data_IF_952196143254
#
_entry.id   IF_952196143254
#
_cell.length_a   1.000
_cell.length_b   1.000
_cell.length_c   1.000
_cell.angle_alpha   90.00
_cell.angle_beta   90.00
_cell.angle_gamma   90.00
#
_symmetry.space_group_name_H-M   'P 1'
#
loop_
_entity.id
_entity.type
_entity.pdbx_description
1 polymer ?
#
# COMPACT_ATOMS: atom_id res chain seq x y z
N UNK A 1 -6.83 -40.05 -55.55
CA UNK A 1 -6.93 -39.47 -54.47
C UNK A 1 -8.66 -39.52 -54.64
N UNK A 2 -9.46 -39.51 -53.68
CA UNK A 2 -11.02 -39.68 -53.81
C UNK A 2 -11.26 -37.99 -53.42
N UNK A 3 -12.42 -37.66 -53.31
CA UNK A 3 -12.64 -35.97 -53.12
C UNK A 3 -12.81 -36.02 -51.46
N UNK A 4 -12.66 -37.21 -50.97
CA UNK A 4 -12.77 -37.00 -49.68
C UNK A 4 -11.43 -36.79 -48.91
N UNK A 5 -10.22 -37.76 -49.22
CA UNK A 5 -8.84 -37.59 -49.29
C UNK A 5 -8.49 -36.38 -49.61
N UNK A 6 -8.63 -35.46 -50.24
CA UNK A 6 -8.59 -34.10 -50.51
C UNK A 6 -8.99 -33.02 -49.42
N UNK A 7 -10.10 -33.38 -49.33
CA UNK A 7 -10.95 -32.30 -48.07
C UNK A 7 -10.28 -32.53 -46.62
N UNK A 8 -9.75 -33.98 -46.64
CA UNK A 8 -9.14 -34.39 -45.33
C UNK A 8 -8.20 -33.78 -45.37
N UNK A 9 -6.93 -33.82 -46.36
CA UNK A 9 -5.76 -32.78 -46.34
C UNK A 9 -5.90 -31.81 -46.35
N UNK A 10 -6.97 -30.83 -47.28
CA UNK A 10 -7.15 -29.39 -46.90
C UNK A 10 -7.39 -28.66 -45.11
N UNK A 11 -8.40 -29.70 -44.97
CA UNK A 11 -9.09 -29.73 -43.01
C UNK A 11 -7.90 -29.47 -42.68
N UNK A 12 -6.76 -30.36 -42.59
CA UNK A 12 -5.53 -30.93 -41.69
C UNK A 12 -4.83 -29.60 -42.13
N UNK A 13 -4.40 -29.27 -43.31
CA UNK A 13 -3.53 -28.38 -43.63
C UNK A 13 -3.89 -26.67 -42.73
N UNK A 14 -5.33 -26.70 -42.82
CA UNK A 14 -5.94 -25.40 -42.40
C UNK A 14 -6.06 -25.49 -40.75
N UNK A 15 -6.45 -26.74 -39.99
CA UNK A 15 -5.94 -27.05 -38.87
C UNK A 15 -5.26 -27.00 -37.47
N UNK A 16 -3.75 -27.35 -38.82
CA UNK A 16 -2.60 -27.07 -38.01
C UNK A 16 -2.41 -25.86 -37.59
N UNK A 17 -2.66 -24.42 -38.37
CA UNK A 17 -2.21 -23.32 -37.98
C UNK A 17 -3.20 -23.14 -37.00
N UNK A 18 -4.32 -22.88 -37.32
CA UNK A 18 -5.02 -22.57 -36.17
C UNK A 18 -4.56 -23.12 -34.71
N UNK A 19 -4.30 -24.40 -34.87
CA UNK A 19 -3.86 -25.14 -33.57
C UNK A 19 -2.49 -24.53 -32.97
N UNK A 20 -1.77 -24.31 -33.99
CA UNK A 20 -0.31 -23.49 -33.56
C UNK A 20 -0.67 -22.10 -32.88
N UNK A 21 -1.41 -21.58 -33.72
CA UNK A 21 -1.68 -20.17 -33.35
C UNK A 21 -1.94 -19.84 -32.04
N UNK A 22 -3.59 -21.10 -31.73
CA UNK A 22 -4.13 -21.11 -30.26
C UNK A 22 -2.96 -21.21 -29.70
N UNK A 23 -2.09 -22.38 -30.05
CA UNK A 23 -1.07 -22.76 -28.77
C UNK A 23 -0.04 -21.76 -28.56
N UNK A 24 0.08 -20.79 -29.61
CA UNK A 24 1.02 -19.53 -29.25
C UNK A 24 0.38 -18.67 -28.40
N UNK A 25 -0.76 -18.45 -28.47
CA UNK A 25 -1.93 -17.41 -27.97
C UNK A 25 -2.25 -18.16 -26.19
N UNK A 26 -2.27 -18.99 -26.35
CA UNK A 26 -2.26 -19.56 -24.69
C UNK A 26 -0.98 -19.74 -23.67
N UNK A 27 0.06 -20.65 -24.62
CA UNK A 27 1.36 -20.89 -24.06
C UNK A 27 2.56 -20.32 -24.09
N UNK A 28 2.02 -19.35 -25.24
CA UNK A 28 3.42 -18.68 -25.38
C UNK A 28 4.22 -17.56 -24.52
N UNK A 29 2.74 -16.79 -24.04
CA UNK A 29 3.42 -15.97 -22.92
C UNK A 29 4.28 -16.65 -22.05
N UNK A 30 3.75 -17.82 -20.98
CA UNK A 30 4.82 -18.77 -20.38
C UNK A 30 5.36 -19.05 -20.76
N UNK A 31 6.07 -19.40 -21.81
CA UNK A 31 7.40 -19.51 -22.61
C UNK A 31 8.40 -18.76 -22.52
N UNK A 32 7.97 -17.59 -22.88
CA UNK A 32 8.78 -16.06 -22.84
C UNK A 32 9.36 -15.84 -21.41
N UNK A 33 8.33 -15.87 -20.54
CA UNK A 33 8.76 -15.75 -19.34
C UNK A 33 9.59 -16.71 -18.88
N UNK A 34 9.28 -18.07 -18.69
CA UNK A 34 10.40 -19.29 -18.36
C UNK A 34 11.64 -19.31 -19.34
N UNK A 35 11.76 -18.13 -20.37
CA UNK A 35 13.32 -17.83 -21.48
C UNK A 35 13.84 -16.76 -20.14
N UNK A 36 13.06 -15.56 -19.87
CA UNK A 36 13.24 -14.64 -19.62
C UNK A 36 14.12 -14.50 -18.57
N UNK A 37 13.61 -15.55 -17.57
CA UNK A 37 13.91 -16.04 -15.94
C UNK A 37 14.65 -16.95 -15.92
N UNK A 38 15.39 -18.15 -17.22
CA UNK A 38 15.75 -19.13 -16.33
C UNK A 38 16.73 -18.94 -16.62
N UNK A 39 18.32 -18.19 -16.74
CA UNK A 39 19.17 -17.78 -15.99
C UNK A 39 19.31 -16.57 -15.33
N UNK A 40 18.06 -16.04 -14.63
CA UNK A 40 17.89 -15.28 -13.62
C UNK A 40 17.91 -15.54 -12.47
N UNK A 41 19.15 -15.15 -11.46
CA UNK A 41 18.90 -15.21 -9.93
C UNK A 41 18.76 -14.14 -9.73
N UNK A 42 17.24 -14.17 -8.84
CA UNK A 42 17.09 -12.84 -7.54
C UNK A 42 18.05 -12.60 -6.58
N UNK A 43 18.41 -11.56 -6.20
CA UNK A 43 19.02 -11.12 -5.30
C UNK A 43 18.29 -12.02 -3.65
N UNK A 44 18.84 -12.13 -2.93
CA UNK A 44 18.76 -12.41 -1.58
C UNK A 44 17.58 -12.00 -1.05
N UNK A 45 17.79 -10.34 -0.88
CA UNK A 45 16.92 -9.54 -0.09
C UNK A 45 15.30 -9.96 -1.30
N UNK A 46 15.46 -9.51 -2.37
CA UNK A 46 14.02 -9.77 -3.31
C UNK A 46 13.69 -10.98 -3.28
N UNK A 47 14.36 -12.23 -3.21
CA UNK A 47 13.73 -13.48 -2.79
C UNK A 47 13.14 -13.22 -1.37
N UNK A 48 13.76 -12.65 -0.44
CA UNK A 48 13.29 -12.88 0.84
C UNK A 48 11.81 -12.35 0.92
N UNK A 49 11.92 -11.00 0.60
CA UNK A 49 10.80 -10.37 0.50
C UNK A 49 9.33 -11.15 -0.39
N UNK A 50 9.74 -11.84 -1.24
CA UNK A 50 8.65 -12.99 -2.06
C UNK A 50 8.20 -13.65 -1.01
N UNK A 51 9.14 -14.03 -0.25
CA UNK A 51 8.95 -15.50 0.88
C UNK A 51 7.93 -14.95 1.81
N UNK A 52 9.06 -13.18 2.65
CA UNK A 52 8.00 -13.27 3.64
C UNK A 52 6.53 -12.98 3.73
N UNK A 53 6.48 -12.38 2.56
CA UNK A 53 4.70 -12.08 2.14
C UNK A 53 4.34 -13.18 1.44
N UNK A 54 4.96 -14.38 1.06
CA UNK A 54 4.24 -15.29 0.96
C UNK A 54 3.66 -15.48 0.03
N UNK A 55 4.09 -15.23 -1.53
CA UNK A 55 4.17 -15.05 -2.95
C UNK A 55 4.00 -16.53 -3.50
N UNK A 56 3.09 -16.89 -3.54
CA UNK A 56 3.01 -17.96 -5.24
C UNK A 56 3.96 -18.09 -5.76
N UNK A 57 3.98 -19.03 -6.49
CA UNK A 57 5.04 -19.34 -8.01
C UNK A 57 4.80 -18.21 -9.21
N UNK A 58 3.39 -18.24 -9.05
CA UNK A 58 2.81 -17.49 -10.01
C UNK A 58 3.35 -15.75 -9.56
N UNK A 59 3.07 -15.43 -8.53
CA UNK A 59 3.02 -13.91 -8.49
C UNK A 59 4.57 -13.76 -8.26
N UNK A 60 5.27 -14.73 -7.66
CA UNK A 60 7.31 -14.77 -8.02
C UNK A 60 7.38 -14.51 -9.36
N UNK A 61 7.02 -14.96 -10.19
CA UNK A 61 7.52 -14.65 -11.73
C UNK A 61 7.07 -13.81 -11.98
N UNK A 62 5.91 -13.05 -11.57
CA UNK A 62 5.30 -11.74 -12.12
C UNK A 62 6.82 -10.73 -11.73
N UNK A 63 6.52 -10.85 -10.08
CA UNK A 63 7.65 -10.18 -9.27
C UNK A 63 8.90 -9.93 -9.87
N UNK A 64 9.45 -10.96 -10.54
CA UNK A 64 10.75 -11.15 -11.14
C UNK A 64 11.07 -10.61 -12.36
N UNK A 65 9.83 -10.61 -13.28
CA UNK A 65 10.09 -10.50 -14.66
C UNK A 65 10.21 -8.61 -14.25
N UNK A 66 9.89 -8.06 -13.40
CA UNK A 66 10.04 -6.57 -13.14
C UNK A 66 11.29 -6.13 -12.50
N UNK A 67 12.08 -7.55 -12.33
CA UNK A 67 13.68 -7.05 -11.83
C UNK A 67 13.94 -5.93 -10.75
N UNK A 68 12.49 -6.01 -9.82
CA UNK A 68 12.53 -5.89 -8.53
C UNK A 68 14.28 -5.40 -8.16
N UNK A 69 14.00 -3.71 -7.39
CA UNK A 69 15.56 -3.68 -6.70
C UNK A 69 14.58 -2.75 -5.15
N UNK A 70 15.76 -3.11 -4.07
CA UNK A 70 15.43 -2.53 -2.86
C UNK A 70 16.63 -1.16 -2.97
N UNK A 71 15.99 0.12 -2.89
CA UNK A 71 17.08 1.12 -3.54
C UNK A 71 17.28 1.97 -1.92
N UNK A 72 18.26 2.70 -1.83
CA UNK A 72 17.93 3.95 -1.38
C UNK A 72 17.77 5.07 -1.66
N UNK A 73 17.96 5.83 -0.56
CA UNK A 73 17.11 7.12 -0.88
C UNK A 73 17.45 7.94 -2.61
N UNK A 74 18.73 8.07 -3.01
CA UNK A 74 19.28 8.69 -4.09
C UNK A 74 18.59 7.87 -4.95
N UNK A 75 18.68 6.33 -5.37
CA UNK A 75 18.68 5.77 -6.18
C UNK A 75 17.05 5.59 -6.36
N UNK A 76 16.38 5.54 -5.50
CA UNK A 76 14.67 5.47 -5.50
C UNK A 76 14.10 6.52 -5.32
N UNK A 77 14.67 7.71 -5.27
CA UNK A 77 14.17 9.57 -6.11
C UNK A 77 14.46 9.09 -7.20
N UNK A 78 15.31 9.16 -7.87
CA UNK A 78 15.67 8.84 -9.29
C UNK A 78 14.53 7.98 -10.34
N UNK A 79 14.37 6.44 -9.66
CA UNK A 79 13.75 5.48 -10.02
C UNK A 79 12.36 5.80 -10.34
N UNK A 80 11.72 6.61 -9.05
CA UNK A 80 10.32 6.69 -8.84
C UNK A 80 9.49 8.11 -8.71
N UNK A 81 11.10 9.06 -9.62
CA UNK A 81 10.53 10.38 -9.76
C UNK A 81 9.31 10.62 -10.79
N UNK A 82 8.63 11.64 -10.36
CA UNK A 82 7.32 11.16 -11.28
C UNK A 82 6.17 10.69 -11.33
N UNK A 83 6.29 9.11 -10.57
CA UNK A 83 5.46 8.28 -10.22
C UNK A 83 4.00 8.63 -9.96
N UNK A 84 3.58 9.78 -9.20
CA UNK A 84 2.41 9.99 -9.19
C UNK A 84 2.17 10.07 -7.58
N UNK A 85 3.08 9.65 -6.44
CA UNK A 85 3.26 9.76 -5.57
C UNK A 85 2.45 8.65 -4.95
N UNK A 86 2.19 7.41 -3.94
CA UNK A 86 1.33 6.88 -3.38
C UNK A 86 0.95 8.13 -2.25
N UNK A 87 -0.23 7.52 -2.46
CA UNK A 87 -0.96 8.63 -1.17
C UNK A 87 -1.78 7.20 0.16
N UNK A 88 -0.68 6.06 -0.06
CA UNK A 88 -0.78 5.19 0.98
C UNK A 88 0.25 5.02 1.78
N UNK A 89 0.93 4.21 2.36
CA UNK A 89 1.62 4.08 3.69
C UNK A 89 2.67 3.19 2.57
N UNK A 90 2.91 2.97 1.58
CA UNK A 90 3.63 1.93 0.73
C UNK A 90 4.78 3.05 0.52
N UNK A 91 5.93 2.49 0.00
CA UNK A 91 7.00 3.73 -0.43
C UNK A 91 7.72 2.81 -1.27
N UNK A 92 7.34 2.35 -2.18
CA UNK A 92 7.45 1.67 -3.84
C UNK A 92 6.99 2.71 -4.89
N UNK A 93 7.53 2.26 -6.10
CA UNK A 93 6.63 2.48 -7.02
C UNK A 93 6.77 1.42 -8.32
N UNK A 94 6.08 1.49 -9.37
CA UNK A 94 6.14 -0.01 -10.43
C UNK A 94 5.70 0.93 -11.50
N UNK A 95 6.65 0.77 -12.41
CA UNK A 95 6.58 1.34 -13.86
C UNK A 95 5.67 0.32 -14.75
N UNK A 96 4.59 0.44 -15.27
CA UNK A 96 4.11 -0.25 -15.75
C UNK A 96 4.52 -0.15 -17.58
N UNK A 97 4.18 -0.94 -18.94
CA UNK A 97 3.95 -2.00 -18.03
C UNK A 97 5.03 -2.73 -18.00
N UNK A 98 5.34 -3.67 -17.00
CA UNK A 98 6.96 -4.65 -16.51
C UNK A 98 8.05 -3.85 -17.14
N UNK A 99 8.34 -2.98 -16.25
CA UNK A 99 9.64 -1.85 -16.25
C UNK A 99 10.30 -1.44 -14.81
N UNK A 100 9.36 -2.23 -13.89
CA UNK A 100 10.58 -2.04 -12.96
C UNK A 100 9.44 -1.98 -11.24
N UNK A 101 9.57 -2.75 -10.87
CA UNK A 101 9.41 -2.26 -9.26
C UNK A 101 10.51 -2.25 -8.91
N UNK A 102 10.71 -0.62 -7.97
CA UNK A 102 11.34 -0.20 -6.76
C UNK A 102 10.98 -0.18 -5.64
N UNK A 103 11.59 -0.60 -4.12
CA UNK A 103 11.02 -0.45 -2.86
C UNK A 103 12.26 0.07 -2.34
N UNK A 104 11.75 1.16 -1.34
CA UNK A 104 12.61 1.84 -0.85
C UNK A 104 12.78 1.44 0.32
N UNK A 105 14.13 1.52 0.34
CA UNK A 105 14.86 0.71 1.60
C UNK A 105 14.87 1.31 3.23
N UNK A 106 14.39 0.85 3.90
CA UNK A 106 14.01 1.14 5.05
C UNK A 106 14.33 0.23 6.39
N UNK A 107 15.50 1.50 6.93
CA UNK A 107 16.15 0.75 8.08
C UNK A 107 15.65 1.44 9.59
N UNK A 108 14.74 2.11 9.66
CA UNK A 108 14.06 2.42 10.42
C UNK A 108 12.85 1.20 11.48
N UNK A 109 13.55 0.62 12.35
CA UNK A 109 13.02 -0.54 12.93
C UNK A 109 11.72 -0.69 13.33
N UNK A 110 11.15 0.80 13.60
CA UNK A 110 9.90 0.57 13.92
C UNK A 110 9.08 0.51 12.95
N UNK A 111 9.60 0.64 11.68
CA UNK A 111 8.78 0.63 10.30
C UNK A 111 8.94 -0.53 9.70
N UNK A 112 9.32 -1.71 10.60
CA UNK A 112 9.10 -3.27 10.32
C UNK A 112 8.43 -3.76 9.35
N UNK A 113 8.44 -4.16 8.28
CA UNK A 113 6.86 -4.71 7.38
C UNK A 113 6.94 -3.49 6.11
N UNK A 114 7.04 -2.46 6.08
CA UNK A 114 7.13 -1.67 5.25
C UNK A 114 7.69 -2.13 4.19
N UNK A 115 8.59 -2.63 3.92
CA UNK A 115 9.09 -3.75 2.64
C UNK A 115 8.43 -4.51 1.90
N UNK A 116 7.99 -5.39 3.00
CA UNK A 116 7.23 -6.02 2.59
C UNK A 116 5.87 -6.38 2.12
N UNK A 117 5.04 -5.05 2.76
CA UNK A 117 3.76 -4.65 2.50
C UNK A 117 4.23 -4.27 0.92
N UNK A 118 5.13 -2.97 0.84
CA UNK A 118 5.21 -2.19 -0.66
C UNK A 118 5.73 -3.35 -1.53
N UNK A 119 6.90 -4.14 -1.34
CA UNK A 119 6.70 -5.53 -2.39
C UNK A 119 5.35 -5.97 -2.97
N UNK A 120 4.70 -6.56 -2.12
CA UNK A 120 3.72 -7.26 -2.56
C UNK A 120 2.19 -6.15 -2.92
N UNK A 121 2.69 -5.01 -2.88
CA UNK A 121 1.61 -4.08 -3.38
C UNK A 121 2.12 -3.50 -4.90
N UNK A 122 3.44 -3.44 -4.38
CA UNK A 122 3.37 -2.79 -6.30
C UNK A 122 3.61 -4.43 -7.56
N UNK A 123 3.62 -5.92 -6.89
CA UNK A 123 3.44 -6.88 -7.52
C UNK A 123 1.81 -6.70 -7.74
N UNK A 124 1.39 -6.53 -7.00
CA UNK A 124 0.03 -6.51 -7.13
C UNK A 124 -0.05 -5.53 -8.36
N UNK A 125 -0.15 -4.58 -8.27
CA UNK A 125 -0.26 -3.58 -9.73
C UNK A 125 0.82 -4.39 -10.63
N UNK A 126 1.67 -5.05 -11.09
CA UNK A 126 2.39 -5.78 -12.18
C UNK A 126 1.34 -6.67 -12.36
N UNK A 127 0.80 -7.15 -11.19
CA UNK A 127 -0.50 -8.43 -11.69
C UNK A 127 -2.21 -7.90 -12.56
N UNK A 128 -2.10 -6.98 -12.03
CA UNK A 128 -3.59 -5.53 -12.31
C UNK A 128 -3.59 -6.07 -14.12
N UNK A 129 -2.10 -4.98 -13.74
CA UNK A 129 -1.88 -4.84 -15.84
C UNK A 129 -1.93 -5.85 -16.29
N UNK A 130 -2.20 -6.84 -15.80
CA UNK A 130 -1.90 -8.50 -16.85
C UNK A 130 -3.04 -8.88 -17.22
N UNK A 131 -4.20 -8.55 -16.16
CA UNK A 131 -5.76 -9.19 -16.44
C UNK A 131 -6.25 -8.83 -17.74
N UNK A 132 -6.87 -9.84 -18.15
CA UNK A 132 -7.88 -9.27 -19.60
C UNK A 132 -8.86 -8.33 -19.49
N UNK A 133 -9.16 -8.01 -20.36
CA UNK A 133 -10.55 -6.92 -20.18
C UNK A 133 -11.56 -7.46 -19.81
N UNK A 134 -11.42 -8.63 -19.79
CA UNK A 134 -13.31 -9.82 -18.56
C UNK A 134 -12.75 -9.91 -17.52
N UNK A 135 -11.12 -9.66 -16.90
CA UNK A 135 -11.03 -10.42 -15.88
C UNK A 135 -11.11 -9.10 -14.94
N UNK A 136 -10.26 -7.37 -15.39
CA UNK A 136 -10.19 -6.51 -14.98
C UNK A 136 -11.49 -5.88 -15.32
N UNK A 137 -12.56 -6.13 -15.83
CA UNK A 137 -13.95 -5.29 -15.70
C UNK A 137 -14.87 -6.33 -14.58
N UNK A 138 -14.58 -7.53 -14.03
CA UNK A 138 -15.39 -8.19 -13.02
C UNK A 138 -14.12 -8.22 -11.73
N UNK A 139 -13.13 -8.01 -11.79
CA UNK A 139 -12.30 -7.60 -10.28
C UNK A 139 -12.72 -5.98 -10.30
N UNK A 140 -12.50 -4.91 -10.98
CA UNK A 140 -13.47 -3.99 -10.68
C UNK A 140 -14.38 -4.01 -9.57
N UNK A 141 -15.60 -4.68 -10.38
CA UNK A 141 -16.82 -4.37 -10.33
C UNK A 141 -16.63 -4.87 -8.35
N UNK A 142 -16.10 -6.18 -7.97
CA UNK A 142 -16.18 -6.75 -7.06
C UNK A 142 -14.79 -5.59 -5.87
N UNK A 143 -13.92 -5.12 -6.14
CA UNK A 143 -13.36 -3.72 -5.56
C UNK A 143 -14.28 -2.75 -5.20
N UNK A 144 -15.54 -2.11 -6.29
CA UNK A 144 -16.20 -1.18 -6.15
C UNK A 144 -16.88 -1.30 -4.94
N UNK A 145 -17.99 -2.54 -5.83
CA UNK A 145 -19.00 -3.51 -4.71
C UNK A 145 -18.29 -3.17 -2.74
N UNK A 146 -17.26 -4.04 -3.23
CA UNK A 146 -16.38 -3.68 -1.56
C UNK A 146 -16.63 -2.52 -0.77
N UNK A 147 -15.84 -1.27 -1.54
CA UNK A 147 -15.16 -0.26 -1.50
C UNK A 147 -16.65 0.58 -0.80
N UNK A 148 -17.88 0.34 -1.40
CA UNK A 148 -18.90 0.77 -1.34
C UNK A 148 -20.03 0.47 -0.23
N UNK A 149 -19.97 -0.56 -0.03
CA UNK A 149 -20.94 -1.56 0.69
C UNK A 149 -20.38 -2.02 1.91
N UNK A 150 -18.88 -2.20 1.61
CA UNK A 150 -18.67 -3.13 3.32
C UNK A 150 -17.14 -2.18 3.98
N UNK A 151 -16.37 -1.73 3.53
CA UNK A 151 -15.41 -1.32 3.82
C UNK A 151 -15.74 -0.65 4.67
N UNK A 152 -15.54 -0.75 6.14
CA UNK A 152 -15.53 0.00 7.59
C UNK A 152 -14.11 0.57 7.88
N UNK A 153 -12.79 0.19 7.18
CA UNK A 153 -11.97 1.03 7.39
C UNK A 153 -11.72 2.45 7.20
N UNK A 154 -11.53 3.72 8.42
CA UNK A 154 -11.94 4.96 7.57
C UNK A 154 -10.52 5.65 7.42
N UNK A 155 -9.30 5.01 7.90
CA UNK A 155 -7.83 5.20 7.00
C UNK A 155 -8.13 4.94 5.53
N UNK A 156 -8.80 3.78 5.15
CA UNK A 156 -8.37 3.38 3.86
C UNK A 156 -9.62 3.86 3.43
N UNK A 157 -10.27 4.48 3.55
CA UNK A 157 -11.73 5.09 2.82
C UNK A 157 -10.81 6.34 2.61
N UNK A 158 -10.58 7.38 3.93
CA UNK A 158 -9.28 8.42 3.18
C UNK A 158 -8.53 8.44 2.27
N UNK A 159 -7.90 7.05 1.83
CA UNK A 159 -7.03 6.95 1.32
C UNK A 159 -7.19 7.22 0.03
N UNK A 160 -8.66 6.20 -0.31
CA UNK A 160 -9.45 6.24 -1.69
C UNK A 160 -10.14 7.45 -2.11
N UNK A 161 -10.73 8.61 -1.22
CA UNK A 161 -10.68 9.92 -1.37
C UNK A 161 -9.57 10.42 -2.16
N UNK A 162 -8.85 10.59 -1.25
CA UNK A 162 -7.29 10.97 -1.69
C UNK A 162 -7.14 10.80 -3.35
N UNK A 163 -6.98 8.97 -3.59
CA UNK A 163 -6.46 8.55 -5.20
C UNK A 163 -7.98 9.36 -6.20
N UNK A 164 -8.94 9.42 -5.43
CA UNK A 164 -10.40 9.61 -6.21
C UNK A 164 -10.33 11.18 -6.90
N UNK A 165 -9.60 11.91 -6.15
CA UNK A 165 -9.42 13.67 -6.70
C UNK A 165 -8.03 13.85 -7.17
N UNK A 166 -6.84 13.24 -7.29
CA UNK A 166 -5.41 12.98 -7.37
C UNK A 166 -5.56 12.39 -8.86
N UNK A 167 -5.96 10.78 -8.80
CA UNK A 167 -5.51 9.96 -9.81
C UNK A 167 -6.81 8.99 -10.28
N UNK A 168 -8.43 9.68 -10.38
CA UNK A 168 -9.25 8.88 -10.75
C UNK A 168 -9.51 7.09 -11.66
N UNK A 169 -8.81 7.78 -12.56
CA UNK A 169 -8.59 6.35 -13.72
C UNK A 169 -8.03 5.45 -13.12
N UNK A 170 -7.06 5.70 -12.31
CA UNK A 170 -5.62 4.65 -11.40
C UNK A 170 -6.70 3.57 -10.10
N UNK A 171 -8.06 4.63 -9.70
CA UNK A 171 -8.20 4.08 -8.42
C UNK A 171 -8.71 2.64 -8.40
N UNK A 172 -9.34 1.93 -9.67
CA UNK A 172 -9.57 0.68 -9.24
C UNK A 172 -7.98 -0.61 -9.21
N UNK A 173 -6.93 -0.07 -9.47
CA UNK A 173 -5.62 -0.20 -9.46
C UNK A 173 -5.40 -0.19 -7.60
N UNK A 174 -5.67 1.27 -7.48
CA UNK A 174 -4.78 1.12 -5.97
C UNK A 174 -6.04 0.61 -5.20
N UNK A 175 -7.04 0.49 -5.59
CA UNK A 175 -8.00 -0.63 -4.91
C UNK A 175 -7.35 -1.93 -4.88
N UNK A 176 -7.41 -2.03 -5.85
CA UNK A 176 -6.59 -3.80 -5.82
C UNK A 176 -5.35 -3.77 -5.63
N UNK A 177 -4.32 -3.58 -5.30
CA UNK A 177 -3.23 -3.17 -4.38
C UNK A 177 -3.81 -2.92 -2.97
N UNK A 178 -4.38 -1.82 -2.67
CA UNK A 178 -4.29 -1.61 -1.61
C UNK A 178 -5.20 -2.93 -0.62
N UNK A 179 -6.41 -2.69 -1.21
CA UNK A 179 -7.24 -3.95 -0.27
C UNK A 179 -6.52 -5.90 -0.53
N UNK A 180 -5.66 -5.66 -1.34
CA UNK A 180 -5.06 -6.85 -1.60
C UNK A 180 -3.99 -6.70 -0.28
N UNK A 181 -3.16 -5.99 0.14
CA UNK A 181 -2.25 -5.66 1.12
C UNK A 181 -2.66 -5.19 2.61
N UNK A 182 -3.38 -4.29 3.09
CA UNK A 182 -3.95 -4.08 3.99
C UNK A 182 -5.21 -3.90 4.62
N UNK A 183 -6.11 -4.19 4.02
CA UNK A 183 -7.12 -4.59 4.28
C UNK A 183 -8.02 -6.40 4.89
N UNK A 184 -7.73 -6.61 6.52
CA UNK A 184 -8.07 -7.92 6.93
C UNK A 184 -9.19 -8.54 6.18
N UNK A 185 -10.17 -8.52 6.48
CA UNK A 185 -11.46 -9.34 5.89
C UNK A 185 -11.83 -8.88 4.72
N UNK A 186 -11.88 -9.44 3.36
CA UNK A 186 -12.46 -9.20 2.15
C UNK A 186 -13.70 -10.28 2.13
N UNK A 187 -14.56 -9.93 1.23
CA UNK A 187 -15.22 -11.00 0.92
C UNK A 187 -14.70 -11.93 0.21
N UNK A 188 -15.68 -13.53 0.14
CA UNK A 188 -14.75 -14.65 -0.42
C UNK A 188 -14.07 -14.44 -1.81
N UNK A 189 -15.37 -14.23 -2.39
CA UNK A 189 -14.50 -13.94 -3.86
C UNK A 189 -13.31 -13.57 -4.11
N UNK A 190 -13.11 -11.95 -3.37
CA UNK A 190 -11.77 -11.44 -3.82
C UNK A 190 -10.69 -12.13 -2.61
N UNK A 191 -10.98 -13.04 -1.77
CA UNK A 191 -9.92 -13.45 -1.01
C UNK A 191 -10.12 -15.02 -2.14
N UNK A 192 -10.38 -15.14 -2.40
CA UNK A 192 -10.43 -16.47 -3.37
C UNK A 192 -9.34 -16.45 -4.71
N UNK A 193 -9.68 -14.64 -5.42
CA UNK A 193 -8.97 -13.93 -6.00
C UNK A 193 -7.35 -13.85 -5.76
N UNK A 194 -7.47 -13.41 -4.78
CA UNK A 194 -5.57 -13.01 -3.93
C UNK A 194 -5.06 -14.54 -3.25
N UNK A 195 -5.86 -15.45 -3.60
CA UNK A 195 -4.64 -16.57 -3.41
C UNK A 195 -4.38 -17.38 -4.49
N UNK A 196 -4.58 -16.21 -5.58
CA UNK A 196 -3.45 -16.81 -6.84
C UNK A 196 -2.62 -15.96 -6.60
N UNK A 197 -1.95 -14.98 -5.86
CA UNK A 197 -1.23 -14.40 -5.59
C UNK A 197 -0.07 -14.26 -4.33
N UNK A 198 -0.89 -15.05 -3.35
CA UNK A 198 -0.35 -15.24 -2.12
C UNK A 198 -0.66 -16.43 -1.45
N UNK A 199 -0.03 -17.27 -0.87
CA UNK A 199 -0.64 -18.59 -0.30
C UNK A 199 -0.98 -18.02 0.96
N UNK A 200 -0.62 -16.88 1.59
CA UNK A 200 -1.15 -16.50 3.31
C UNK A 200 -0.99 -14.98 2.83
N UNK A 201 -2.39 -14.94 2.43
CA UNK A 201 -2.97 -13.18 2.24
C UNK A 201 -2.64 -12.10 3.49
N UNK A 202 -3.16 -12.83 4.47
CA UNK A 202 -3.28 -12.48 6.12
C UNK A 202 -1.63 -12.40 6.77
N UNK A 203 -0.24 -12.77 6.00
CA UNK A 203 0.82 -12.84 6.53
C UNK A 203 1.31 -11.47 5.58
N UNK A 204 0.85 -11.04 4.84
CA UNK A 204 1.22 -9.22 4.13
C UNK A 204 0.32 -8.29 4.85
N UNK A 205 -1.09 -8.66 5.37
CA UNK A 205 -2.05 -7.70 6.60
C UNK A 205 -1.03 -7.50 7.68
N UNK A 206 -0.75 -8.61 8.02
CA UNK A 206 -0.27 -8.63 9.47
C UNK A 206 1.15 -7.67 9.43
N UNK A 207 1.77 -7.82 8.21
CA UNK A 207 3.16 -6.65 8.28
C UNK A 207 2.62 -4.95 8.26
N UNK A 208 1.39 -4.55 7.06
CA UNK A 208 0.73 -3.92 7.43
C UNK A 208 0.24 -3.40 8.60
N UNK A 209 -0.67 -4.09 8.95
CA UNK A 209 -0.77 -3.48 10.52
C UNK A 209 0.16 -3.39 11.28
N UNK A 210 1.31 -4.03 11.64
CA UNK A 210 2.56 -4.12 12.49
C UNK A 210 3.23 -2.50 12.01
N UNK A 211 3.38 -1.99 11.15
CA UNK A 211 4.03 -0.76 10.30
C UNK A 211 3.13 0.64 10.95
N UNK A 212 1.53 -0.14 10.44
CA UNK A 212 0.81 1.18 10.58
C UNK A 212 0.68 1.41 12.31
N UNK A 213 0.62 0.44 13.35
CA UNK A 213 0.77 0.96 14.58
C UNK A 213 1.48 1.60 15.20
N UNK A 214 3.23 2.26 14.34
CA UNK A 214 3.70 2.87 14.29
C UNK A 214 2.99 4.37 14.24
N UNK A 215 2.40 4.95 13.28
CA UNK A 215 1.65 6.03 12.79
C UNK A 215 0.44 6.19 14.43
N UNK A 216 -0.25 5.23 13.98
CA UNK A 216 -1.11 5.64 14.75
C UNK A 216 -0.88 5.88 16.45
N UNK A 217 0.21 5.35 16.82
CA UNK A 217 0.89 5.52 18.30
C UNK A 217 1.50 7.35 17.92
N UNK A 218 1.48 7.54 17.03
CA UNK A 218 2.30 8.62 16.83
C UNK A 218 1.15 10.05 16.77
N UNK A 219 0.11 9.07 16.08
CA UNK A 219 -0.88 10.06 16.12
C UNK A 219 -1.59 10.29 17.70
N UNK A 220 -2.11 9.28 18.40
CA UNK A 220 -2.23 9.16 19.50
C UNK A 220 -1.62 10.27 20.67
N UNK A 221 0.15 10.29 19.90
CA UNK A 221 0.95 11.00 21.09
C UNK A 221 0.20 12.69 20.65
N UNK A 222 0.17 12.69 19.23
CA UNK A 222 0.24 13.95 19.56
C UNK A 222 -1.16 14.86 19.86
N UNK A 223 -2.32 13.80 19.79
CA UNK A 223 -3.65 14.30 20.67
C UNK A 223 -3.54 14.45 22.21
N UNK A 224 -2.73 13.69 22.64
CA UNK A 224 -2.05 13.39 23.94
C UNK A 224 -1.62 14.80 24.09
N UNK A 225 -0.69 15.33 23.32
CA UNK A 225 0.20 16.35 23.57
C UNK A 225 -0.74 17.67 23.43
N UNK A 226 -1.49 17.64 22.63
CA UNK A 226 -2.06 18.71 22.13
C UNK A 226 -3.43 19.18 23.93
N UNK A 227 -4.01 18.23 24.01
CA UNK A 227 -4.53 18.29 25.25
C UNK A 227 -4.03 18.89 26.36
N UNK A 228 -2.86 18.07 26.64
CA UNK A 228 -2.14 18.97 27.78
C UNK A 228 -1.54 19.95 27.55
N UNK A 229 -1.88 20.48 26.37
CA UNK A 229 -1.36 22.08 26.08
C UNK A 229 -2.55 23.13 26.28
N UNK A 230 -3.52 21.99 26.11
CA UNK A 230 -4.91 22.86 26.60
C UNK A 230 -4.99 23.26 27.78
N UNK A 231 -4.60 22.23 28.81
CA UNK A 231 -4.72 21.65 30.36
C UNK A 231 -3.67 22.90 30.85
N UNK A 232 -2.18 22.88 30.46
CA UNK A 232 -1.54 23.68 30.82
C UNK A 232 -1.87 25.46 31.00
N UNK A 233 -1.98 26.06 29.32
CA UNK A 233 -3.16 27.46 29.46
C UNK A 233 -3.93 27.65 30.16
N UNK A 234 -4.78 26.68 30.38
CA UNK A 234 -6.36 26.88 31.56
C UNK A 234 -5.18 27.31 33.19
N UNK A 235 -4.34 26.22 33.25
CA UNK A 235 -3.50 26.40 34.37
C UNK A 235 -2.39 27.46 34.73
N UNK A 236 -1.83 27.77 33.47
CA UNK A 236 -1.32 29.25 32.96
C UNK A 236 -2.42 30.36 33.69
N UNK A 237 -3.78 30.58 33.02
CA UNK A 237 -4.51 31.51 33.27
C UNK A 237 -5.07 31.51 34.83
N UNK A 238 -5.24 30.98 35.45
CA UNK A 238 -5.61 30.19 36.65
C UNK A 238 -4.44 30.74 37.62
N UNK A 239 -3.33 30.60 37.35
CA UNK A 239 -2.41 30.89 38.16
C UNK A 239 -1.84 32.62 38.20
N UNK A 240 -2.10 33.12 37.20
CA UNK A 240 -2.41 34.43 36.76
C UNK A 240 -3.15 35.22 37.64
N UNK A 241 -4.47 35.03 37.57
CA UNK A 241 -5.57 35.19 38.33
C UNK A 241 -5.07 35.12 39.86
N UNK A 242 -4.41 33.66 40.55
CA UNK A 242 -4.05 33.67 41.80
C UNK A 242 -2.73 35.23 42.20
N UNK A 243 -1.83 35.04 41.44
CA UNK A 243 -1.37 36.15 41.75
C UNK A 243 -1.44 37.50 41.38
N UNK A 244 -2.19 37.66 40.59
CA UNK A 244 -2.66 39.14 41.04
C UNK A 244 -3.86 39.06 42.08
N UNK A 245 -4.31 38.27 42.48
CA UNK A 245 -5.09 38.59 43.93
C UNK A 245 -4.32 38.80 45.38
N UNK A 246 -3.07 37.76 45.41
CA UNK A 246 -2.30 37.71 46.12
C UNK A 246 -1.55 39.29 45.75
N UNK A 247 -0.90 39.53 44.69
CA UNK A 247 -0.31 41.16 45.01
C UNK A 247 -0.99 42.05 45.37
N UNK A 248 -2.49 42.25 45.21
CA UNK A 248 -3.43 42.89 45.04
C UNK A 248 -3.75 43.21 46.80
N UNK A 249 -4.01 41.99 47.74
CA UNK A 249 -3.47 41.97 49.10
C UNK A 249 -2.46 42.01 50.17
N UNK A 250 -1.39 41.62 49.22
CA UNK A 250 0.17 42.63 50.05
C UNK A 250 0.36 43.94 49.83
N UNK A 251 -0.40 44.60 48.56
CA UNK A 251 -0.37 46.13 48.60
C UNK A 251 -1.38 46.50 49.64
N UNK A 252 -2.24 46.20 49.43
CA UNK A 252 -3.66 46.38 50.93
C UNK A 252 -2.88 46.52 52.45
N UNK A 253 -2.13 45.32 52.50
CA UNK A 253 -1.47 45.40 53.49
C UNK A 253 -0.36 45.85 53.82
N UNK A 254 0.34 46.16 52.94
CA UNK A 254 1.54 46.75 53.24
C UNK A 254 0.71 48.58 53.25
N UNK A 255 -0.13 49.10 52.68
CA UNK A 255 -0.66 50.28 53.09
C UNK A 255 -1.47 50.27 54.33
N UNK A 256 -2.31 49.07 55.09
CA UNK A 256 -2.70 49.30 56.42
C UNK A 256 -1.68 49.23 56.86
N UNK A 257 -0.11 48.76 56.80
CA UNK A 257 0.66 48.85 58.32
C UNK A 257 1.76 50.48 57.96
N UNK A 258 1.38 51.32 57.02
CA UNK A 258 1.91 52.36 56.75
C UNK A 258 0.68 53.09 57.94
N UNK A 259 0.14 53.26 57.62
CA UNK A 259 -1.02 53.68 58.41
C UNK A 259 -0.79 53.80 59.45
N UNK A 260 -0.79 52.62 60.24
CA UNK A 260 -0.85 52.38 61.45
C UNK A 260 0.47 52.71 62.37
N UNK A 261 1.24 52.76 61.52
CA UNK A 261 3.24 53.25 62.05
C UNK A 261 2.98 54.90 62.28
N UNK A 262 2.04 55.78 61.30
CA UNK A 262 1.65 57.04 61.09
C UNK A 262 0.78 57.58 63.05
N UNK A 263 0.67 56.42 63.53
CA UNK A 263 -0.30 56.90 64.81
C UNK A 263 0.47 56.63 65.92
N UNK A 264 1.58 56.55 66.56
CA UNK A 264 2.30 56.35 67.30
C UNK A 264 2.73 57.36 67.49
#
# INVERSE_FOLDING_TARGET
MTTMQRLRRLAIILLIPVVITAGLLVFGPGIREWYILRDYTPPTEISQLATQTTMTDQARRLFYLNRPQVQDRSEFNASCEGAGGEHTIVLGCYHSPQRGIFVFSVTDTQLKGVEQVTAAHEMLHAAYDRLSRSDRQRIDGLLVDYYQHDLKDERIKRVMDLYKRSAPDDLPNEMHSIFGTEVGDLPEELEDYYRTYFTSRQTVVGFSRQYQAAFTKRQDQIEAYDARLTQLEAQIKVNQTSLNQQAASLQADRARVASSGDQE
#
